data_IF_021775893671
#
_entry.id   IF_021775893671
#
_cell.length_a   1.000
_cell.length_b   1.000
_cell.length_c   1.000
_cell.angle_alpha   90.00
_cell.angle_beta   90.00
_cell.angle_gamma   90.00
#
_symmetry.space_group_name_H-M   'P 1'
#
loop_
_entity.id
_entity.type
_entity.pdbx_description
1 polymer ?
#
# COMPACT_ATOMS: atom_id res chain seq x y z
N UNK A 1 -10.04 2.33 9.93
CA UNK A 1 -8.57 2.45 9.80
C UNK A 1 -8.29 0.82 9.42
N UNK A 2 -7.28 1.04 7.65
CA UNK A 2 -7.15 -0.49 7.42
C UNK A 2 -5.67 -0.39 6.71
N UNK A 3 -4.90 -0.69 6.90
CA UNK A 3 -3.67 -0.98 6.25
C UNK A 3 -3.07 -1.97 6.00
N UNK A 4 -3.26 -2.15 4.61
CA UNK A 4 -3.63 -3.44 3.45
C UNK A 4 -1.76 -3.72 2.64
N UNK A 5 -1.33 -5.03 3.51
CA UNK A 5 -0.47 -5.63 2.77
C UNK A 5 -0.99 -6.71 1.84
N UNK A 6 -0.23 -6.21 0.52
CA UNK A 6 -0.95 -7.28 -0.50
C UNK A 6 0.53 -7.86 -1.33
N UNK A 7 0.76 -9.22 -1.44
CA UNK A 7 1.42 -10.39 -1.32
C UNK A 7 0.72 -11.02 -3.17
N UNK A 8 2.06 -10.87 -3.73
CA UNK A 8 1.91 -11.34 -5.26
C UNK A 8 1.54 -12.87 -5.44
N UNK A 9 0.81 -13.56 -4.77
CA UNK A 9 0.92 -15.18 -5.03
C UNK A 9 -0.20 -14.96 -6.13
N UNK A 10 -1.40 -14.24 -6.64
CA UNK A 10 -2.16 -14.13 -7.63
C UNK A 10 -1.94 -12.74 -7.79
N UNK A 11 -1.52 -12.69 -8.95
CA UNK A 11 -1.91 -11.59 -10.26
C UNK A 11 -3.86 -10.97 -10.28
N UNK A 12 -4.53 -11.88 -10.50
CA UNK A 12 -5.82 -12.00 -10.60
C UNK A 12 -6.82 -11.43 -9.04
N UNK A 13 -5.59 -11.29 -7.67
CA UNK A 13 -6.61 -11.55 -6.59
C UNK A 13 -6.28 -9.83 -5.76
N UNK A 14 -5.61 -9.09 -6.49
CA UNK A 14 -5.51 -7.61 -6.32
C UNK A 14 -6.19 -7.25 -6.53
N UNK A 15 -7.10 -7.26 -7.87
CA UNK A 15 -7.57 -6.58 -8.68
C UNK A 15 -9.59 -7.22 -7.88
N UNK A 16 -9.82 -8.27 -7.42
CA UNK A 16 -10.70 -8.83 -6.68
C UNK A 16 -10.63 -8.12 -5.75
N UNK A 17 -9.77 -8.08 -4.79
CA UNK A 17 -9.59 -7.43 -3.16
C UNK A 17 -10.32 -5.90 -3.63
N UNK A 18 -9.89 -5.64 -4.85
CA UNK A 18 -10.05 -3.98 -4.66
C UNK A 18 -10.93 -3.28 -5.04
N UNK A 19 -12.22 -4.55 -5.15
CA UNK A 19 -13.13 -4.00 -5.69
C UNK A 19 -14.58 -4.40 -4.71
N UNK A 20 -14.39 -4.89 -3.59
CA UNK A 20 -15.22 -5.78 -2.52
C UNK A 20 -16.57 -6.21 -3.47
N UNK A 21 -15.76 -7.68 -4.60
CA UNK A 21 -16.63 -8.29 -5.19
C UNK A 21 -16.60 -9.88 -4.35
N UNK A 22 -17.14 -9.69 -2.80
CA UNK A 22 -17.23 -10.99 -2.60
C UNK A 22 -19.12 -11.31 -3.51
N UNK A 23 -18.96 -11.99 -4.60
CA UNK A 23 -20.10 -12.50 -5.39
C UNK A 23 -20.97 -11.31 -6.10
N UNK A 24 -20.83 -10.70 -6.72
CA UNK A 24 -21.32 -10.00 -8.23
C UNK A 24 -20.78 -10.22 -9.57
N UNK A 25 -21.05 -10.86 -10.47
CA UNK A 25 -20.51 -11.18 -11.63
C UNK A 25 -20.31 -10.04 -13.04
N UNK A 26 -20.91 -9.16 -12.45
CA UNK A 26 -21.31 -8.19 -13.50
C UNK A 26 -19.91 -6.95 -13.53
N UNK A 27 -19.04 -6.75 -12.80
CA UNK A 27 -17.78 -5.56 -12.71
C UNK A 27 -16.74 -6.01 -13.36
N UNK A 28 -16.49 -5.27 -14.66
CA UNK A 28 -15.22 -5.52 -15.52
C UNK A 28 -14.16 -4.63 -14.64
N UNK A 29 -13.11 -5.83 -15.01
CA UNK A 29 -11.43 -5.67 -14.60
C UNK A 29 -11.27 -3.97 -14.51
N UNK A 30 -11.54 -3.12 -15.96
CA UNK A 30 -11.17 -2.36 -15.91
C UNK A 30 -11.87 -0.61 -15.60
N UNK A 31 -12.76 -1.13 -14.60
CA UNK A 31 -13.83 -0.32 -14.03
C UNK A 31 -12.95 0.37 -13.05
N UNK A 32 -12.91 1.99 -12.84
CA UNK A 32 -12.11 3.09 -12.15
C UNK A 32 -13.31 3.15 -11.32
N UNK A 33 -13.27 2.74 -9.93
CA UNK A 33 -13.24 3.35 -8.75
C UNK A 33 -12.86 4.53 -8.44
N UNK A 34 -13.92 5.59 -7.84
CA UNK A 34 -13.67 6.94 -7.21
C UNK A 34 -12.55 6.24 -5.65
N UNK A 35 -11.92 7.31 -5.74
CA UNK A 35 -10.49 7.15 -4.97
C UNK A 35 -11.63 7.42 -3.21
N UNK A 36 -12.74 7.77 -3.18
CA UNK A 36 -13.48 8.06 -1.97
C UNK A 36 -14.76 6.95 -1.77
N UNK A 37 -14.69 5.49 -2.60
CA UNK A 37 -15.56 4.62 -2.99
C UNK A 37 -14.48 3.84 -2.42
N UNK A 38 -13.26 3.64 -2.62
CA UNK A 38 -12.44 2.65 -2.38
C UNK A 38 -12.48 2.05 -0.56
N UNK A 39 -12.31 0.85 -0.55
CA UNK A 39 -12.48 0.23 0.65
C UNK A 39 -10.63 0.78 1.42
N UNK A 40 -9.84 1.06 0.63
CA UNK A 40 -8.60 0.88 1.32
C UNK A 40 -8.41 2.05 -0.23
N UNK A 41 -7.99 3.16 0.39
CA UNK A 41 -6.90 3.63 -0.16
C UNK A 41 -5.45 3.38 -0.61
N UNK A 42 -5.03 3.88 -2.10
CA UNK A 42 -4.07 3.32 -2.14
C UNK A 42 -2.38 3.76 -1.37
N UNK A 43 -2.32 5.07 -0.92
CA UNK A 43 -1.64 5.55 0.38
C UNK A 43 -1.37 4.86 1.71
N UNK A 44 -2.52 4.21 1.65
CA UNK A 44 -2.54 3.35 2.95
C UNK A 44 -2.12 1.51 2.27
N UNK A 45 -1.55 1.14 1.53
CA UNK A 45 -1.35 0.20 0.86
C UNK A 45 -0.13 0.17 0.76
N UNK A 46 0.57 -1.55 1.21
CA UNK A 46 2.00 -1.62 0.83
C UNK A 46 2.52 -3.21 0.04
N UNK A 47 2.53 -2.72 -1.17
CA UNK A 47 2.85 -4.03 -2.01
C UNK A 47 4.32 -4.95 -1.96
N UNK A 48 4.11 -5.98 -2.43
CA UNK A 48 5.12 -6.46 -1.47
C UNK A 48 5.63 -8.07 -2.55
N UNK A 49 6.05 -8.04 -3.49
CA UNK A 49 6.51 -9.06 -4.47
C UNK A 49 7.70 -9.15 -4.74
N UNK A 50 8.12 -10.45 -5.54
CA UNK A 50 9.17 -10.90 -6.22
C UNK A 50 9.60 -10.64 -7.60
N UNK A 51 10.06 -9.89 -7.92
CA UNK A 51 11.03 -9.89 -9.41
C UNK A 51 9.88 -8.58 -10.63
N UNK A 52 9.95 -9.28 -11.70
CA UNK A 52 9.93 -7.74 -13.02
C UNK A 52 8.23 -8.72 -13.39
N UNK A 53 7.74 -9.68 -13.38
CA UNK A 53 6.42 -10.45 -13.30
C UNK A 53 5.17 -8.76 -13.13
N UNK A 54 5.92 -8.28 -11.88
CA UNK A 54 4.68 -7.34 -10.83
C UNK A 54 5.02 -5.65 -11.40
N UNK A 55 6.01 -5.60 -11.55
CA UNK A 55 6.27 -4.20 -12.63
C UNK A 55 4.78 -3.17 -12.69
N UNK A 56 3.63 -3.88 -13.50
CA UNK A 56 2.45 -3.25 -13.81
C UNK A 56 1.79 -2.55 -12.61
N UNK A 57 2.01 -3.86 -11.10
CA UNK A 57 1.61 -3.73 -10.32
C UNK A 57 2.08 -2.30 -9.38
N UNK A 58 3.28 -2.69 -9.37
CA UNK A 58 4.27 -1.77 -8.62
C UNK A 58 3.81 -0.18 -9.01
N UNK A 59 3.86 0.13 -10.27
CA UNK A 59 3.65 1.47 -10.98
C UNK A 59 2.20 1.98 -10.78
N UNK A 60 1.45 0.71 -10.58
CA UNK A 60 0.01 1.65 -9.81
C UNK A 60 -0.13 1.64 -8.47
N UNK A 61 0.21 1.38 -7.95
CA UNK A 61 0.83 1.12 -6.36
C UNK A 61 1.29 2.60 -6.09
N UNK A 62 2.52 2.69 -6.74
CA UNK A 62 2.99 3.93 -6.43
C UNK A 62 2.77 5.01 -7.38
N UNK A 63 2.28 5.12 -8.15
CA UNK A 63 1.38 5.87 -8.92
C UNK A 63 0.53 6.84 -8.08
N UNK A 64 -0.58 6.09 -7.19
CA UNK A 64 -1.23 6.37 -6.21
C UNK A 64 -0.85 6.50 -4.79
N UNK A 65 0.10 6.95 -4.76
CA UNK A 65 1.12 7.07 -3.47
C UNK A 65 1.04 5.54 -2.51
N UNK A 66 0.85 4.56 -2.64
CA UNK A 66 1.05 3.34 -1.92
C UNK A 66 2.33 3.10 -2.10
N UNK A 67 3.31 2.05 -0.97
CA UNK A 67 4.33 1.99 -0.30
C UNK A 67 4.73 0.39 -1.63
N UNK A 68 5.86 0.60 -1.98
CA UNK A 68 6.01 -0.66 -3.01
C UNK A 68 7.34 -1.49 -2.28
N UNK A 69 7.29 -2.46 -1.92
CA UNK A 69 9.04 -3.48 -1.46
C UNK A 69 8.67 -4.89 -2.46
N UNK A 70 10.13 -4.74 -2.78
CA UNK A 70 10.68 -6.19 -3.44
C UNK A 70 11.45 -7.19 -2.58
N UNK A 71 11.04 -8.50 -2.75
CA UNK A 71 11.79 -9.27 -1.81
C UNK A 71 12.71 -10.07 -2.67
N UNK A 72 13.48 -10.78 -2.11
CA UNK A 72 14.46 -11.64 -3.11
C UNK A 72 14.78 -12.93 -2.22
N UNK A 73 15.00 -14.05 -2.52
CA UNK A 73 15.37 -15.41 -2.27
C UNK A 73 16.61 -15.23 -0.93
N UNK A 74 16.92 -15.32 -0.19
CA UNK A 74 18.34 -15.34 0.59
C UNK A 74 19.44 -16.10 -0.54
N UNK A 75 20.47 -16.03 -0.41
CA UNK A 75 22.08 -16.36 -0.99
C UNK A 75 21.54 -16.31 -2.48
N UNK A 76 20.73 -15.83 -3.36
CA UNK A 76 20.18 -15.49 -5.09
C UNK A 76 20.62 -14.53 -5.59
N UNK A 77 21.84 -14.27 -5.67
CA UNK A 77 22.70 -13.39 -6.31
C UNK A 77 21.77 -12.46 -7.81
N UNK A 78 21.32 -13.80 -8.39
CA UNK A 78 20.44 -13.19 -9.56
C UNK A 78 19.31 -12.79 -9.21
N UNK A 79 18.65 -13.20 -8.24
CA UNK A 79 17.67 -12.43 -7.64
C UNK A 79 17.59 -10.73 -6.97
N UNK A 80 18.79 -10.93 -6.19
CA UNK A 80 19.00 -9.29 -5.65
C UNK A 80 19.55 -8.44 -7.02
N UNK A 81 20.29 -9.16 -7.85
CA UNK A 81 20.48 -8.22 -9.33
C UNK A 81 19.39 -7.42 -9.96
N UNK A 82 18.24 -8.40 -10.10
CA UNK A 82 16.91 -8.49 -10.62
C UNK A 82 15.83 -7.16 -9.86
N UNK A 83 16.04 -7.03 -8.20
CA UNK A 83 15.45 -6.37 -7.40
C UNK A 83 16.21 -5.16 -7.70
N UNK A 84 17.82 -5.11 -7.37
CA UNK A 84 18.17 -3.33 -7.64
C UNK A 84 18.50 -2.80 -8.41
N UNK A 85 17.69 -3.31 -9.58
CA UNK A 85 18.01 -2.86 -11.72
C UNK A 85 16.31 -2.79 -11.04
N UNK A 86 15.42 -3.12 -10.75
CA UNK A 86 13.79 -2.02 -10.43
C UNK A 86 13.95 -1.10 -9.26
N UNK A 87 14.83 -1.13 -8.18
CA UNK A 87 14.59 0.05 -7.58
C UNK A 87 15.61 1.03 -8.30
N UNK A 88 17.10 0.54 -9.54
CA UNK A 88 17.49 1.84 -9.99
C UNK A 88 16.45 2.62 -11.43
N UNK A 89 15.69 1.69 -11.71
CA UNK A 89 15.00 1.54 -12.32
C UNK A 89 13.20 2.90 -11.71
N UNK A 90 13.81 3.32 -10.59
CA UNK A 90 12.57 3.56 -9.43
C UNK A 90 11.39 3.14 -9.58
N UNK A 91 11.48 1.83 -9.82
CA UNK A 91 10.04 0.73 -10.24
C UNK A 91 9.60 0.99 -8.71
N UNK A 92 10.74 0.67 -7.53
CA UNK A 92 10.65 0.09 -6.85
C UNK A 92 10.70 1.08 -5.32
N UNK A 93 10.43 1.46 -3.86
CA UNK A 93 11.22 1.75 -3.08
C UNK A 93 11.63 1.59 -2.22
N UNK A 94 11.76 -0.04 -1.71
CA UNK A 94 12.95 -0.86 -0.83
C UNK A 94 12.51 -2.10 -1.48
N UNK A 95 13.68 -2.66 -0.96
CA UNK A 95 13.85 -4.31 -1.08
C UNK A 95 15.10 -5.16 -0.11
N UNK A 96 14.57 -6.26 0.07
CA UNK A 96 15.59 -7.25 0.99
C UNK A 96 14.78 -8.92 0.81
N UNK A 97 15.70 -9.22 1.37
CA UNK A 97 15.63 -10.71 1.56
C UNK A 97 13.98 -11.29 1.59
N UNK A 98 13.60 -12.25 1.43
CA UNK A 98 12.24 -12.96 1.79
C UNK A 98 12.20 -13.19 3.07
N UNK A 99 12.89 -12.72 4.52
CA UNK A 99 12.99 -13.18 5.74
C UNK A 99 12.02 -12.62 6.86
N UNK A 100 11.04 -12.51 6.74
CA UNK A 100 9.83 -11.65 7.69
C UNK A 100 9.88 -11.89 9.47
N UNK A 101 11.24 -12.19 9.64
CA UNK A 101 11.36 -12.66 11.47
C UNK A 101 11.73 -10.98 11.97
N UNK A 102 11.34 -11.16 13.22
CA UNK A 102 11.00 -10.14 13.91
C UNK A 102 12.69 -10.02 13.98
N UNK A 103 12.92 -8.48 13.66
CA UNK A 103 14.64 -7.78 13.46
C UNK A 103 15.47 -7.90 12.29
N UNK A 104 14.74 -8.54 11.65
CA UNK A 104 15.41 -8.35 10.20
C UNK A 104 14.73 -6.85 9.34
N UNK A 105 15.71 -6.94 8.47
CA UNK A 105 15.17 -5.75 7.70
C UNK A 105 13.89 -5.53 7.33
N UNK A 106 13.17 -6.76 6.77
CA UNK A 106 12.12 -7.22 5.97
C UNK A 106 10.78 -6.95 6.59
N UNK A 107 11.07 -7.07 8.24
CA UNK A 107 10.10 -6.89 9.54
C UNK A 107 10.23 -5.25 9.77
N UNK A 108 11.36 -4.99 10.13
CA UNK A 108 11.30 -3.19 10.48
C UNK A 108 10.97 -2.79 9.56
N UNK A 109 11.35 -2.82 8.12
CA UNK A 109 10.58 -1.76 7.01
C UNK A 109 8.83 -1.97 6.97
N UNK A 110 8.80 -3.08 6.62
CA UNK A 110 7.02 -3.43 6.71
C UNK A 110 6.69 -2.95 8.39
N UNK A 111 6.65 -3.09 9.52
CA UNK A 111 6.34 -2.36 11.23
C UNK A 111 6.58 -1.10 10.46
N UNK A 112 7.73 -0.43 10.07
CA UNK A 112 7.93 0.89 10.50
C UNK A 112 6.84 1.41 9.18
N UNK A 113 6.76 0.81 7.98
CA UNK A 113 5.81 1.33 6.96
C UNK A 113 4.37 1.66 7.91
N UNK A 114 3.68 0.39 8.30
CA UNK A 114 3.14 0.23 8.75
C UNK A 114 2.56 1.10 10.16
N UNK A 115 2.93 1.51 10.63
CA UNK A 115 3.45 2.98 11.81
C UNK A 115 3.15 4.01 11.12
N UNK A 116 4.11 4.04 10.02
CA UNK A 116 4.11 5.74 9.40
C UNK A 116 2.57 5.96 8.68
N UNK A 117 1.85 4.47 8.22
CA UNK A 117 0.37 4.98 7.68
C UNK A 117 -0.38 5.10 8.51
N UNK A 118 -0.41 4.94 9.85
CA UNK A 118 -1.44 4.81 10.75
C UNK A 118 -1.27 5.67 11.42
N UNK A 119 0.12 5.95 11.72
CA UNK A 119 0.45 7.93 12.34
C UNK A 119 -0.74 8.99 11.41
N UNK A 120 -0.58 8.65 10.13
CA UNK A 120 -0.75 9.67 8.45
C UNK A 120 -2.52 9.49 8.60
N UNK A 121 -2.87 8.26 8.90
CA UNK A 121 -4.35 8.49 9.02
C UNK A 121 -4.67 9.07 10.26
N UNK A 122 -4.48 8.83 11.44
CA UNK A 122 -5.14 9.50 12.61
C UNK A 122 -4.51 10.68 12.29
N UNK A 123 -3.38 11.19 12.04
CA UNK A 123 -3.13 13.12 11.96
C UNK A 123 -4.49 13.53 10.81
N UNK A 124 -4.52 13.26 9.87
CA UNK A 124 -5.89 13.17 8.98
C UNK A 124 -7.28 12.72 9.98
N UNK A 125 -7.43 12.22 10.35
CA UNK A 125 -8.66 12.16 11.38
C UNK A 125 -9.01 13.23 12.17
N UNK A 126 -7.43 13.26 13.12
CA UNK A 126 -7.65 14.65 13.47
C UNK A 126 -8.15 15.59 13.30
N UNK A 127 -7.01 16.58 11.89
CA UNK A 127 -7.43 17.83 11.35
C UNK A 127 -9.18 17.76 10.49
N UNK A 128 -9.80 16.50 10.15
CA UNK A 128 -10.65 16.69 9.94
C UNK A 128 -11.91 17.57 10.86
N UNK A 129 -11.65 16.32 11.80
CA UNK A 129 -12.39 16.79 13.03
C UNK A 129 -12.14 18.05 13.86
N UNK A 130 -11.39 18.86 13.96
CA UNK A 130 -10.89 19.43 14.38
C UNK A 130 -11.92 21.07 13.55
N UNK A 131 -11.26 20.77 12.41
CA UNK A 131 -11.40 21.68 11.33
C UNK A 131 -13.24 21.75 11.13
N UNK A 132 -14.26 20.91 11.61
CA UNK A 132 -15.79 20.95 11.86
C UNK A 132 -15.82 21.57 13.13
N UNK A 133 -15.20 21.30 14.29
CA UNK A 133 -15.71 21.97 15.25
C UNK A 133 -15.03 23.16 15.61
N UNK A 134 -13.67 23.90 14.58
CA UNK A 134 -13.40 25.23 14.71
C UNK A 134 -14.50 26.29 13.73
N UNK A 135 -15.21 25.43 12.80
CA UNK A 135 -16.67 26.04 11.88
C UNK A 135 -17.87 26.21 12.25
N UNK A 136 -18.30 25.36 13.68
CA UNK A 136 -19.37 25.14 14.10
C UNK A 136 -19.28 26.65 14.93
N UNK A 137 -20.72 27.21 15.12
CA UNK A 137 -20.68 28.54 15.57
C UNK A 137 -21.33 28.58 16.93
N UNK A 138 -20.15 29.62 17.73
CA UNK A 138 -20.36 29.09 19.27
C UNK A 138 -21.38 30.00 19.44
N UNK A 139 -22.00 29.92 20.45
CA UNK A 139 -22.89 30.50 20.93
C UNK A 139 -22.25 31.60 22.32
N UNK A 140 -22.44 32.64 22.00
CA UNK A 140 -22.64 33.85 22.93
C UNK A 140 -23.58 34.11 24.01
N UNK A 141 -23.18 33.84 25.03
CA UNK A 141 -24.16 34.01 26.33
C UNK A 141 -23.72 34.91 26.62
N UNK A 142 -24.13 36.04 26.61
CA UNK A 142 -23.87 37.10 27.53
C UNK A 142 -24.98 37.63 28.88
#
# INVERSE_FOLDING_TARGET
MFVRIVNSFLSNVTTRLYKGVNKRENINVNSKVPKEKRRVPFENMIYIADGPSDVPAFAVVRKNGGRTFAIYPKNNIKAFKQVEQLRMDNRIDMYSEADYREGTTTYMWITNKIKDIAERICLEEKHAINSIISKAPRHIIE
#
